data_IF_909590445740
#
_entry.id   IF_909590445740
#
_cell.length_a   1.000
_cell.length_b   1.000
_cell.length_c   1.000
_cell.angle_alpha   90.00
_cell.angle_beta   90.00
_cell.angle_gamma   90.00
#
_symmetry.space_group_name_H-M   'P 1'
#
loop_
_entity.id
_entity.type
_entity.pdbx_description
1 polymer ?
#
# COMPACT_ATOMS: atom_id res chain seq x y z
N UNK A 1 -34.16 2.70 -22.72
CA UNK A 1 -34.46 4.44 -23.08
C UNK A 1 -35.18 4.28 -23.81
N UNK A 2 -36.61 4.98 -23.63
CA UNK A 2 -37.65 5.57 -24.24
C UNK A 2 -37.33 6.22 -25.33
N UNK A 3 -37.80 6.89 -26.40
CA UNK A 3 -37.71 7.80 -27.03
C UNK A 3 -39.04 7.90 -28.19
N UNK A 4 -39.23 9.29 -27.67
CA UNK A 4 -40.77 10.19 -28.55
C UNK A 4 -40.39 10.61 -29.39
N UNK A 5 -40.66 10.40 -30.80
CA UNK A 5 -40.52 11.71 -31.89
C UNK A 5 -41.60 12.69 -32.18
N UNK A 6 -41.48 13.60 -32.29
CA UNK A 6 -42.22 14.65 -32.36
C UNK A 6 -42.40 15.76 -33.96
N UNK A 7 -43.35 15.52 -34.92
CA UNK A 7 -43.04 16.62 -35.98
C UNK A 7 -43.89 17.68 -35.80
N UNK A 8 -43.63 18.56 -34.89
CA UNK A 8 -44.39 20.00 -34.84
C UNK A 8 -44.14 20.75 -34.58
N UNK A 9 -44.90 22.18 -35.15
CA UNK A 9 -44.30 23.65 -35.36
C UNK A 9 -43.98 23.98 -33.44
N UNK A 10 -44.55 23.62 -33.06
CA UNK A 10 -44.63 24.34 -31.37
C UNK A 10 -44.03 22.87 -30.62
N UNK A 11 -43.19 23.23 -29.17
CA UNK A 11 -43.78 22.49 -28.19
C UNK A 11 -44.30 22.54 -27.34
N UNK A 12 -45.25 21.23 -26.97
CA UNK A 12 -45.85 21.54 -26.24
C UNK A 12 -45.43 20.80 -24.80
N UNK A 13 -45.41 21.31 -23.95
CA UNK A 13 -45.25 20.73 -22.44
C UNK A 13 -45.80 19.51 -21.60
N UNK A 14 -46.98 19.79 -22.15
CA UNK A 14 -48.20 18.15 -22.13
C UNK A 14 -47.40 17.44 -22.68
N UNK A 15 -46.54 16.91 -23.69
CA UNK A 15 -46.07 15.78 -23.56
C UNK A 15 -45.16 14.87 -22.62
N UNK A 16 -44.59 15.94 -22.38
CA UNK A 16 -43.91 15.62 -20.65
C UNK A 16 -44.50 14.62 -20.03
N UNK A 17 -45.42 15.26 -19.56
CA UNK A 17 -46.62 14.01 -18.71
C UNK A 17 -46.44 12.67 -18.96
N UNK A 18 -47.36 13.10 -20.71
CA UNK A 18 -47.34 11.65 -20.83
C UNK A 18 -46.23 10.65 -21.31
N UNK A 19 -45.11 11.43 -21.79
CA UNK A 19 -44.09 10.41 -21.92
C UNK A 19 -43.49 9.95 -20.40
N UNK A 20 -43.36 10.86 -19.34
CA UNK A 20 -43.31 10.25 -17.88
C UNK A 20 -44.25 8.60 -17.17
N UNK A 21 -45.47 9.10 -17.72
CA UNK A 21 -45.92 7.37 -17.79
C UNK A 21 -45.84 6.54 -18.78
N UNK A 22 -45.48 6.87 -19.97
CA UNK A 22 -45.21 5.72 -21.03
C UNK A 22 -43.39 5.06 -20.43
N UNK A 23 -42.66 6.33 -19.95
CA UNK A 23 -41.60 5.29 -19.71
C UNK A 23 -41.61 4.55 -18.40
N UNK A 24 -42.64 5.06 -17.38
CA UNK A 24 -43.23 3.81 -16.33
C UNK A 24 -43.43 2.50 -16.57
N UNK A 25 -44.30 2.79 -17.40
CA UNK A 25 -45.16 1.43 -18.34
C UNK A 25 -44.20 0.64 -19.11
N UNK A 26 -43.24 1.32 -19.79
CA UNK A 26 -41.98 0.64 -20.20
C UNK A 26 -40.80 0.25 -19.53
N UNK A 27 -40.95 0.70 -18.63
CA UNK A 27 -40.11 0.50 -17.33
C UNK A 27 -38.45 0.98 -17.77
N UNK A 28 -38.83 1.76 -18.49
CA UNK A 28 -37.23 2.65 -19.09
C UNK A 28 -36.68 3.45 -17.96
N UNK A 29 -35.34 3.31 -18.22
CA UNK A 29 -34.66 4.66 -17.07
C UNK A 29 -34.27 5.80 -17.52
N UNK A 30 -34.05 5.61 -18.55
CA UNK A 30 -34.38 6.94 -19.69
C UNK A 30 -35.38 7.39 -20.46
N UNK A 31 -35.83 8.60 -20.60
CA UNK A 31 -36.77 8.95 -21.77
C UNK A 31 -36.29 10.03 -22.31
N UNK A 32 -36.79 10.49 -23.75
CA UNK A 32 -36.45 11.59 -24.56
C UNK A 32 -37.38 12.02 -25.43
N UNK A 33 -37.42 13.43 -25.53
CA UNK A 33 -38.23 14.09 -27.15
C UNK A 33 -37.54 14.11 -27.64
N UNK A 34 -37.55 13.54 -28.93
CA UNK A 34 -37.14 14.20 -30.10
C UNK A 34 -37.90 15.32 -30.98
N UNK A 35 -37.94 16.48 -31.15
CA UNK A 35 -38.66 17.37 -31.81
C UNK A 35 -37.82 18.19 -33.09
N UNK A 36 -38.58 18.83 -33.97
CA UNK A 36 -38.29 19.61 -34.77
C UNK A 36 -37.75 21.21 -34.59
N UNK A 37 -38.89 21.44 -33.61
CA UNK A 37 -38.94 22.68 -32.66
C UNK A 37 -38.39 22.14 -31.04
N UNK A 38 -38.00 23.03 -30.48
CA UNK A 38 -37.27 22.77 -29.31
C UNK A 38 -38.38 24.03 -28.21
N UNK A 39 -38.13 23.81 -26.73
CA UNK A 39 -38.71 24.74 -25.58
C UNK A 39 -37.56 25.87 -25.90
N UNK A 40 -38.08 27.17 -25.38
CA UNK A 40 -37.06 28.62 -25.23
C UNK A 40 -36.00 28.05 -24.29
N UNK A 41 -34.69 28.21 -24.82
CA UNK A 41 -33.36 28.17 -24.03
C UNK A 41 -32.96 26.73 -24.36
N UNK A 42 -33.14 25.91 -25.13
CA UNK A 42 -32.52 24.90 -25.07
C UNK A 42 -32.58 24.87 -27.18
N UNK A 43 -31.27 24.58 -27.86
CA UNK A 43 -30.22 25.14 -28.89
C UNK A 43 -30.17 23.92 -29.26
N UNK A 44 -29.48 22.35 -28.37
CA UNK A 44 -29.33 21.41 -29.50
C UNK A 44 -30.48 20.44 -28.76
N UNK A 45 -29.57 20.08 -27.27
CA UNK A 45 -30.52 18.80 -26.49
C UNK A 45 -29.78 19.49 -25.07
N UNK A 46 -31.05 19.34 -23.97
CA UNK A 46 -30.89 19.17 -22.58
C UNK A 46 -31.70 18.33 -22.19
N UNK A 47 -31.50 18.66 -20.61
CA UNK A 47 -32.32 17.88 -19.39
C UNK A 47 -33.82 19.05 -19.25
N UNK A 48 -34.63 18.53 -19.60
CA UNK A 48 -36.26 19.63 -19.62
C UNK A 48 -37.17 19.13 -18.50
N UNK A 49 -37.43 19.37 -17.88
CA UNK A 49 -38.66 18.99 -16.31
C UNK A 49 -37.99 17.17 -16.17
N UNK A 50 -36.96 17.20 -16.44
CA UNK A 50 -36.75 15.80 -16.18
C UNK A 50 -36.50 14.36 -16.91
N UNK A 51 -36.94 15.05 -18.63
CA UNK A 51 -37.05 14.22 -19.54
C UNK A 51 -35.77 14.66 -20.04
N UNK A 52 -35.42 14.02 -21.20
CA UNK A 52 -33.99 15.24 -22.50
C UNK A 52 -35.10 14.90 -23.32
N UNK A 53 -34.49 16.14 -23.85
CA UNK A 53 -34.83 16.80 -25.12
C UNK A 53 -33.97 17.17 -25.93
N UNK A 54 -34.19 16.87 -27.42
CA UNK A 54 -33.11 16.83 -28.43
C UNK A 54 -33.43 17.63 -30.09
N UNK A 55 -32.86 18.04 -30.74
CA UNK A 55 -33.59 17.99 -32.31
C UNK A 55 -32.74 16.71 -32.77
N UNK A 56 -32.89 16.94 -34.17
CA UNK A 56 -32.71 15.49 -34.70
C UNK A 56 -31.52 16.03 -35.13
N UNK A 57 -30.80 16.78 -35.57
CA UNK A 57 -29.03 16.90 -35.34
C UNK A 57 -28.40 16.32 -34.71
N UNK A 58 -28.36 16.95 -33.09
CA UNK A 58 -28.12 15.69 -32.19
C UNK A 58 -28.26 14.26 -31.61
N UNK A 59 -29.44 13.94 -32.70
CA UNK A 59 -30.05 12.81 -31.84
C UNK A 59 -28.65 11.34 -32.02
N UNK A 60 -27.58 11.58 -32.99
CA UNK A 60 -27.16 10.45 -32.47
C UNK A 60 -26.20 10.54 -31.98
N UNK A 61 -25.55 11.57 -31.18
CA UNK A 61 -24.46 11.94 -30.24
C UNK A 61 -24.97 11.91 -29.01
N UNK A 62 -26.49 12.16 -29.25
CA UNK A 62 -27.00 11.83 -27.16
C UNK A 62 -27.70 10.71 -27.15
N UNK A 63 -28.23 9.69 -28.38
CA UNK A 63 -28.43 8.41 -28.26
C UNK A 63 -27.32 7.20 -27.92
N UNK A 64 -25.87 7.95 -28.51
CA UNK A 64 -24.42 7.42 -27.96
C UNK A 64 -24.41 7.71 -26.34
N UNK A 65 -24.36 9.07 -26.15
CA UNK A 65 -23.99 9.51 -24.93
C UNK A 65 -24.56 8.58 -23.66
N UNK A 66 -26.00 8.93 -23.98
CA UNK A 66 -27.07 7.70 -23.00
C UNK A 66 -27.07 6.37 -23.08
N UNK A 67 -26.83 5.89 -24.57
CA UNK A 67 -26.24 4.40 -24.02
C UNK A 67 -25.13 4.19 -23.38
N UNK A 68 -24.04 4.40 -23.62
CA UNK A 68 -22.79 4.64 -22.57
C UNK A 68 -22.71 5.20 -21.58
N UNK A 69 -23.68 5.96 -21.33
CA UNK A 69 -24.02 6.31 -20.17
C UNK A 69 -24.61 5.01 -18.71
N UNK A 70 -25.79 4.16 -20.07
CA UNK A 70 -26.45 3.02 -19.13
C UNK A 70 -25.85 1.97 -18.87
N UNK A 71 -24.68 1.66 -19.89
CA UNK A 71 -23.86 0.34 -20.69
C UNK A 71 -23.05 0.60 -18.57
N UNK A 72 -21.99 1.93 -18.87
CA UNK A 72 -21.37 2.06 -17.55
C UNK A 72 -22.02 1.50 -16.25
N UNK A 73 -23.54 1.88 -16.00
CA UNK A 73 -24.33 2.27 -14.63
C UNK A 73 -24.53 0.15 -14.48
N UNK A 74 -24.68 0.12 -15.89
CA UNK A 74 -24.67 -1.36 -15.72
C UNK A 74 -23.55 -2.16 -15.09
N UNK A 75 -22.16 -2.20 -15.57
CA UNK A 75 -21.52 -2.63 -15.45
C UNK A 75 -20.74 -2.07 -13.74
N UNK A 76 -20.85 -1.08 -13.50
CA UNK A 76 -21.03 -0.52 -12.00
C UNK A 76 -21.57 -1.60 -11.27
N UNK A 77 -23.24 -1.70 -11.72
CA UNK A 77 -23.48 -2.69 -10.91
C UNK A 77 -23.44 -4.07 -10.47
N UNK A 78 -22.90 -4.56 -11.59
CA UNK A 78 -22.54 -5.85 -11.94
C UNK A 78 -21.29 -6.41 -11.42
N UNK A 79 -20.31 -5.02 -11.38
CA UNK A 79 -19.04 -4.85 -10.20
C UNK A 79 -19.39 -4.80 -8.76
N UNK A 80 -20.46 -4.44 -8.27
CA UNK A 80 -20.64 -4.41 -6.97
C UNK A 80 -21.69 -5.56 -6.86
N UNK A 81 -22.55 -5.79 -7.67
CA UNK A 81 -23.15 -7.52 -7.08
C UNK A 81 -21.72 -8.83 -7.47
N UNK A 82 -20.24 -8.79 -8.71
CA UNK A 82 -19.82 -9.74 -8.26
C UNK A 82 -18.62 -9.59 -7.55
N UNK A 83 -18.76 -8.13 -6.74
CA UNK A 83 -17.94 -7.78 -5.34
C UNK A 83 -18.04 -8.59 -4.18
N UNK A 84 -19.64 -9.04 -4.02
CA UNK A 84 -19.85 -9.56 -3.03
C UNK A 84 -19.53 -10.79 -3.33
N UNK A 85 -19.31 -11.45 -3.96
CA UNK A 85 -18.84 -12.97 -4.03
C UNK A 85 -17.47 -13.25 -4.02
N UNK A 86 -16.48 -12.49 -4.22
CA UNK A 86 -15.06 -12.37 -3.81
C UNK A 86 -15.08 -12.03 -2.66
N UNK A 87 -15.49 -10.75 -2.12
CA UNK A 87 -15.80 -10.31 -0.80
C UNK A 87 -15.76 -11.25 0.52
N UNK A 88 -17.64 -12.02 0.12
CA UNK A 88 -17.71 -12.98 0.96
C UNK A 88 -16.35 -14.11 1.14
N UNK A 89 -16.11 -14.94 -0.19
CA UNK A 89 -14.73 -15.74 0.05
C UNK A 89 -13.62 -15.22 0.68
N UNK A 90 -13.22 -13.65 0.71
CA UNK A 90 -12.09 -12.92 1.11
C UNK A 90 -12.11 -12.59 2.53
N UNK A 91 -13.52 -12.36 3.30
CA UNK A 91 -14.23 -11.88 4.36
C UNK A 91 -14.54 -13.54 5.61
N UNK A 92 -14.81 -14.46 4.73
CA UNK A 92 -15.11 -15.86 5.25
C UNK A 92 -13.14 -16.39 5.47
N UNK A 93 -12.27 -16.55 4.75
CA UNK A 93 -11.23 -16.31 4.63
C UNK A 93 -10.41 -15.64 5.74
N UNK A 94 -10.74 -14.24 6.23
CA UNK A 94 -10.15 -13.32 6.95
C UNK A 94 -10.82 -13.53 8.22
N UNK A 95 -12.17 -13.50 8.58
CA UNK A 95 -12.99 -14.35 9.79
C UNK A 95 -12.99 -15.56 9.81
N UNK A 96 -12.19 -16.59 9.08
CA UNK A 96 -12.19 -17.57 9.24
C UNK A 96 -11.01 -17.78 10.49
N UNK A 97 -11.21 -19.13 11.04
CA UNK A 97 -10.49 -19.79 12.27
C UNK A 97 -9.19 -19.92 11.90
N UNK A 98 -8.81 -20.52 9.94
CA UNK A 98 -7.74 -20.75 9.36
C UNK A 98 -6.99 -19.56 9.52
N UNK A 99 -7.35 -18.10 9.24
CA UNK A 99 -6.45 -16.75 9.15
C UNK A 99 -6.12 -16.22 10.44
N UNK A 100 -6.74 -16.82 11.79
CA UNK A 100 -6.50 -16.42 12.92
C UNK A 100 -5.28 -17.02 13.33
N UNK A 101 -5.26 -18.80 13.06
CA UNK A 101 -4.67 -19.71 13.55
C UNK A 101 -3.43 -19.48 12.63
N UNK A 102 -2.93 -19.10 11.66
CA UNK A 102 -2.03 -18.70 10.64
C UNK A 102 -1.14 -17.49 11.27
N UNK A 103 -1.84 -16.35 11.25
CA UNK A 103 -1.38 -15.21 12.22
C UNK A 103 -1.14 -15.82 13.22
N UNK A 104 -1.60 -16.84 14.54
CA UNK A 104 -1.19 -16.41 15.75
C UNK A 104 0.36 -17.56 15.94
N UNK A 105 0.55 -18.78 14.79
CA UNK A 105 1.54 -19.09 14.35
C UNK A 105 3.01 -18.78 13.90
N UNK A 106 2.35 -17.28 13.32
CA UNK A 106 3.52 -16.52 13.05
C UNK A 106 4.14 -15.52 14.04
N UNK A 107 3.10 -15.47 14.69
CA UNK A 107 3.30 -14.14 15.73
C UNK A 107 4.08 -14.79 16.83
N UNK A 108 3.43 -16.32 17.24
CA UNK A 108 4.81 -17.20 18.17
C UNK A 108 5.68 -17.63 17.67
N UNK A 109 6.14 -17.60 16.26
CA UNK A 109 7.50 -17.95 15.79
C UNK A 109 7.99 -16.71 16.25
N UNK A 110 7.80 -15.43 15.49
CA UNK A 110 8.33 -14.68 15.68
C UNK A 110 9.04 -13.84 17.18
N UNK A 111 7.37 -14.09 18.38
CA UNK A 111 8.26 -14.01 19.68
C UNK A 111 9.44 -15.05 20.07
N UNK A 112 9.19 -16.12 19.71
CA UNK A 112 10.48 -17.41 20.09
C UNK A 112 11.68 -16.88 19.48
N UNK A 113 11.98 -16.11 18.17
CA UNK A 113 13.04 -16.17 17.35
C UNK A 113 13.74 -14.80 18.32
N UNK A 114 12.90 -13.36 18.59
CA UNK A 114 12.92 -12.58 19.47
C UNK A 114 13.75 -13.03 20.50
N UNK A 115 13.09 -13.87 21.39
CA UNK A 115 13.35 -14.25 22.88
C UNK A 115 15.10 -15.37 22.53
N UNK A 116 14.98 -15.81 21.54
CA UNK A 116 16.39 -16.48 21.39
C UNK A 116 17.37 -15.62 21.15
N UNK A 117 17.15 -15.03 19.99
CA UNK A 117 18.01 -13.72 19.90
C UNK A 117 18.27 -12.62 21.37
N UNK A 118 17.58 -12.79 22.08
CA UNK A 118 17.49 -12.02 23.62
C UNK A 118 18.50 -12.71 24.41
N UNK A 119 18.76 -13.86 23.81
CA UNK A 119 19.18 -14.92 25.17
C UNK A 119 21.25 -15.12 24.40
N UNK A 120 21.02 -15.39 22.76
CA UNK A 120 21.99 -15.21 22.20
C UNK A 120 22.94 -14.31 22.70
N UNK A 121 22.27 -12.97 22.63
CA UNK A 121 22.74 -11.87 23.24
C UNK A 121 23.72 -11.71 24.56
N UNK A 122 22.77 -12.30 25.25
CA UNK A 122 23.38 -12.07 27.02
C UNK A 122 24.51 -13.16 26.86
N UNK A 123 24.35 -14.63 26.42
CA UNK A 123 25.09 -15.30 26.22
C UNK A 123 26.44 -14.70 25.64
N UNK A 124 26.60 -14.05 24.54
CA UNK A 124 27.59 -13.70 24.04
C UNK A 124 28.44 -12.52 23.88
N UNK A 125 27.61 -11.48 25.35
CA UNK A 125 28.37 -10.38 26.02
C UNK A 125 29.08 -10.76 26.89
N UNK A 126 28.76 -12.57 27.91
CA UNK A 126 29.26 -13.22 28.96
C UNK A 126 30.66 -13.45 28.44
N UNK A 127 30.60 -14.01 26.98
CA UNK A 127 31.88 -14.35 26.72
C UNK A 127 32.74 -13.43 26.55
N UNK A 128 32.30 -12.79 25.77
CA UNK A 128 33.08 -11.19 25.04
C UNK A 128 33.93 -10.81 26.55
N UNK A 129 33.07 -10.71 27.52
CA UNK A 129 33.47 -9.81 28.42
C UNK A 129 34.85 -11.13 29.37
N UNK A 130 34.51 -12.61 29.40
CA UNK A 130 35.39 -13.40 29.82
C UNK A 130 36.63 -13.43 29.05
N UNK A 131 36.47 -13.28 27.40
CA UNK A 131 37.65 -13.16 26.48
C UNK A 131 38.20 -12.01 26.78
N UNK A 132 37.95 -11.05 27.01
CA UNK A 132 38.67 -9.30 27.30
C UNK A 132 39.85 -9.43 28.39
N UNK A 133 38.80 -9.97 29.34
CA UNK A 133 39.80 -10.38 30.54
C UNK A 133 40.82 -11.42 30.60
N UNK A 134 40.73 -12.50 30.00
CA UNK A 134 41.72 -13.08 29.53
C UNK A 134 42.69 -12.74 28.60
N UNK A 135 42.37 -11.81 28.00
CA UNK A 135 43.36 -10.98 26.82
C UNK A 135 44.13 -10.36 27.45
N UNK A 136 43.51 -9.33 28.37
CA UNK A 136 44.01 -7.92 29.37
C UNK A 136 45.04 -8.95 30.10
N UNK A 137 44.58 -10.42 31.08
CA UNK A 137 45.66 -11.10 31.94
C UNK A 137 46.77 -11.60 31.18
N UNK A 138 46.71 -11.71 29.86
CA UNK A 138 48.02 -12.38 28.99
C UNK A 138 49.19 -10.95 28.26
N UNK A 139 48.27 -9.93 28.00
CA UNK A 139 49.16 -9.01 28.30
C UNK A 139 49.95 -8.13 28.94
N UNK A 140 49.29 -8.25 30.33
CA UNK A 140 49.88 -8.32 31.66
C UNK A 140 51.09 -8.76 32.18
N UNK A 141 50.82 -9.66 31.86
CA UNK A 141 51.80 -11.16 32.02
C UNK A 141 53.21 -10.81 31.05
N UNK A 142 52.51 -10.89 29.94
CA UNK A 142 53.96 -10.35 29.02
C UNK A 142 54.66 -9.24 29.18
N UNK A 143 53.92 -8.26 29.44
CA UNK A 143 54.54 -6.95 29.75
C UNK A 143 54.91 -7.00 30.68
N UNK A 144 54.68 -7.97 31.93
CA UNK A 144 55.34 -7.79 33.11
C UNK A 144 56.71 -8.58 33.21
N UNK A 145 56.40 -9.75 32.40
CA UNK A 145 57.51 -10.46 31.91
C UNK A 145 58.95 -10.03 31.41
N UNK A 146 58.13 -8.70 30.44
CA UNK A 146 59.17 -8.06 29.89
C UNK A 146 60.03 -7.31 30.05
N UNK A 147 59.28 -6.28 31.70
CA UNK A 147 60.28 -5.44 32.31
C UNK A 147 60.59 -6.24 33.64
N UNK A 148 60.44 -7.36 33.84
CA UNK A 148 61.34 -8.09 34.99
C UNK A 148 62.44 -8.82 34.31
N UNK A 149 62.21 -9.06 33.19
CA UNK A 149 63.65 -9.34 32.37
C UNK A 149 64.66 -7.95 31.79
N UNK A 150 63.71 -6.97 31.52
CA UNK A 150 64.81 -5.51 31.76
C UNK A 150 65.60 -5.21 32.97
N UNK A 151 64.74 -5.37 34.13
CA UNK A 151 65.03 -4.88 35.59
C UNK A 151 66.68 -5.79 35.72
N UNK A 152 66.46 -6.83 35.17
CA UNK A 152 67.16 -8.30 35.95
C UNK A 152 68.69 -7.73 34.71
N UNK A 153 68.13 -7.62 33.89
CA UNK A 153 69.57 -7.60 32.44
C UNK A 153 69.91 -5.90 32.58
N UNK A 154 69.67 -5.11 33.63
CA UNK A 154 70.16 -3.70 33.71
C UNK A 154 70.32 -2.77 32.89
N UNK A 155 69.49 -2.88 32.23
CA UNK A 155 68.96 -1.56 30.73
C UNK A 155 69.91 -2.09 29.57
N UNK A 156 70.46 -3.71 29.42
CA UNK A 156 70.98 -3.40 28.23
C UNK A 156 70.03 -4.27 27.46
N UNK A 157 69.22 -4.37 26.22
CA UNK A 157 68.47 -4.49 25.16
C UNK A 157 68.76 -6.07 24.65
N UNK A 158 68.13 -7.02 25.82
CA UNK A 158 68.48 -8.31 25.41
C UNK A 158 67.12 -8.94 24.88
N UNK A 159 66.08 -8.47 24.96
CA UNK A 159 64.86 -9.11 24.33
C UNK A 159 64.53 -8.62 22.55
N UNK A 160 63.87 -9.21 21.52
CA UNK A 160 63.56 -8.84 20.46
C UNK A 160 62.25 -7.91 20.96
N UNK A 161 62.50 -6.78 20.55
CA UNK A 161 60.92 -5.82 20.61
C UNK A 161 59.67 -6.51 20.04
N UNK A 162 59.04 -6.59 21.30
CA UNK A 162 57.61 -6.93 20.37
C UNK A 162 56.76 -5.73 20.15
N UNK A 163 57.05 -5.75 18.72
CA UNK A 163 56.06 -4.47 18.38
C UNK A 163 54.52 -4.10 18.50
N UNK A 164 53.65 -4.99 18.99
CA UNK A 164 52.47 -5.23 19.55
C UNK A 164 52.63 -4.48 21.22
N UNK A 165 53.39 -4.16 21.69
CA UNK A 165 53.60 -3.98 22.87
C UNK A 165 54.79 -2.54 23.59
N UNK A 166 54.97 -2.11 21.74
CA UNK A 166 55.37 -0.60 22.06
C UNK A 166 54.89 0.49 22.03
N UNK A 167 54.88 1.28 22.58
CA UNK A 167 54.15 3.10 22.70
C UNK A 167 54.03 3.55 21.44
N UNK A 168 54.80 3.04 20.16
CA UNK A 168 54.45 3.80 18.84
C UNK A 168 52.66 2.60 18.59
N UNK A 169 52.69 1.47 18.63
CA UNK A 169 51.94 0.89 17.93
C UNK A 169 50.35 1.05 18.69
N UNK A 170 50.13 1.14 19.88
CA UNK A 170 48.97 1.60 20.96
C UNK A 170 48.32 2.83 20.43
N UNK A 171 49.91 3.84 19.95
CA UNK A 171 49.29 5.19 19.66
C UNK A 171 48.58 4.97 18.07
N UNK A 172 49.09 3.89 17.10
CA UNK A 172 48.27 4.10 15.70
C UNK A 172 46.64 3.42 15.81
N UNK A 173 46.46 2.28 16.88
CA UNK A 173 45.30 2.02 17.12
C UNK A 173 44.23 2.58 17.00
N UNK A 174 44.76 4.23 17.89
CA UNK A 174 43.89 5.23 18.20
C UNK A 174 43.68 6.33 17.35
N UNK A 175 44.66 6.37 16.53
CA UNK A 175 44.56 6.83 14.82
C UNK A 175 43.55 6.51 13.73
N UNK A 176 43.52 5.00 13.44
CA UNK A 176 42.66 4.63 12.57
C UNK A 176 41.33 4.52 12.56
N UNK A 177 40.54 4.87 13.59
CA UNK A 177 39.76 5.02 14.79
C UNK A 177 38.57 6.23 14.36
N UNK A 178 39.20 6.80 13.79
CA UNK A 178 38.66 8.41 13.25
C UNK A 178 38.40 8.16 11.90
#
# INVERSE_FOLDING_TARGET
ILWESKNTKDFQKTWIGKLKSDQQDAKADIAVIMSVTLPDGIDSFDMYDGVWVTDYNSLKGLATALRQGLIEVARQKLITTGQDSIKDILYQYITGQEFTMRIRAAVEAFQRMNDELGKEKRAMTKIWNSREKQITTVIENVAGIHGSIEGLVGGQKALPEIETLSLESIADEDEELD
#
